data_IF_628243824817
#
_entry.id   IF_628243824817
#
_cell.length_a   1.000
_cell.length_b   1.000
_cell.length_c   1.000
_cell.angle_alpha   90.00
_cell.angle_beta   90.00
_cell.angle_gamma   90.00
#
_symmetry.space_group_name_H-M   'P 1'
#
loop_
_entity.id
_entity.type
_entity.pdbx_description
1 polymer ?
#
# COMPACT_ATOMS: atom_id res chain seq x y z
N UNK A 1 15.88 -21.43 3.17
CA UNK A 1 16.74 -20.40 2.86
C UNK A 1 18.12 -20.29 2.23
N UNK A 2 18.17 -19.91 0.78
CA UNK A 2 19.18 -19.87 0.06
C UNK A 2 19.43 -18.33 -0.87
N UNK A 3 19.86 -17.33 -0.08
CA UNK A 3 20.35 -15.76 -0.44
C UNK A 3 21.49 -16.41 -1.50
N UNK A 4 20.71 -16.00 -2.65
CA UNK A 4 21.85 -15.73 -4.06
C UNK A 4 22.12 -14.32 -3.87
N UNK A 5 23.83 -14.34 -3.85
CA UNK A 5 23.98 -13.08 -3.96
C UNK A 5 24.75 -12.91 -5.09
N UNK A 6 24.67 -11.77 -6.27
CA UNK A 6 25.27 -11.75 -7.18
C UNK A 6 25.62 -10.50 -7.15
N UNK A 7 27.02 -10.51 -7.54
CA UNK A 7 28.12 -9.73 -7.07
C UNK A 7 28.16 -8.56 -8.42
N UNK A 8 27.62 -7.81 -8.33
CA UNK A 8 27.88 -6.49 -9.35
C UNK A 8 29.08 -5.47 -9.24
N UNK A 9 30.14 -6.01 -10.19
CA UNK A 9 31.04 -4.32 -9.87
C UNK A 9 30.36 -2.93 -10.23
N UNK A 10 30.06 -2.59 -9.34
CA UNK A 10 29.82 -1.29 -9.60
C UNK A 10 30.71 0.25 -9.42
N UNK A 11 30.78 0.76 -11.00
CA UNK A 11 31.78 1.81 -11.06
C UNK A 11 31.12 3.39 -10.44
N UNK A 12 31.68 3.57 -9.15
CA UNK A 12 31.00 4.86 -8.31
C UNK A 12 31.85 5.96 -8.87
N UNK A 13 30.58 6.18 -9.49
CA UNK A 13 30.57 7.89 -9.97
C UNK A 13 30.01 8.93 -8.54
N UNK A 14 31.03 9.33 -8.21
CA UNK A 14 30.47 10.09 -7.49
C UNK A 14 29.61 11.57 -7.59
N UNK A 15 28.21 11.25 -7.52
CA UNK A 15 27.33 12.34 -7.33
C UNK A 15 27.95 13.46 -6.29
N UNK A 16 28.09 14.31 -6.80
CA UNK A 16 28.28 15.43 -5.02
C UNK A 16 26.86 15.62 -4.83
N UNK A 17 26.24 15.27 -4.01
CA UNK A 17 24.69 15.64 -4.48
C UNK A 17 25.15 16.48 -3.27
N UNK A 18 24.56 17.70 -3.41
CA UNK A 18 24.87 18.82 -2.95
C UNK A 18 23.43 19.02 -1.55
N UNK A 19 23.45 19.52 -0.56
CA UNK A 19 22.32 19.28 0.44
C UNK A 19 21.22 19.74 -0.05
N UNK A 20 19.89 19.32 0.06
CA UNK A 20 19.07 20.06 -0.17
C UNK A 20 18.86 21.43 0.77
N UNK A 21 17.78 22.34 0.51
CA UNK A 21 18.25 23.53 1.08
C UNK A 21 16.89 22.83 2.61
N UNK A 22 16.84 22.89 3.53
CA UNK A 22 15.96 22.60 4.93
C UNK A 22 14.40 23.26 4.31
N UNK A 23 13.33 22.61 4.33
CA UNK A 23 12.35 23.51 4.26
C UNK A 23 11.74 24.70 5.09
N UNK A 24 11.58 25.52 4.67
CA UNK A 24 10.76 26.70 5.27
C UNK A 24 9.82 26.26 6.55
N UNK A 25 9.96 27.45 7.77
CA UNK A 25 8.78 26.46 8.60
C UNK A 25 7.33 27.97 8.64
N UNK A 26 6.84 27.27 8.87
CA UNK A 26 5.86 26.09 8.19
C UNK A 26 6.24 25.49 7.10
N UNK A 27 6.25 24.04 7.02
CA UNK A 27 6.66 23.62 5.83
C UNK A 27 5.13 24.12 4.14
N UNK A 28 5.33 25.18 4.10
CA UNK A 28 4.65 25.27 2.61
C UNK A 28 4.78 25.15 1.45
N UNK A 29 5.77 24.15 1.05
CA UNK A 29 6.67 24.12 -0.18
C UNK A 29 6.01 23.40 -0.82
N UNK A 30 5.10 22.23 -0.75
CA UNK A 30 4.23 21.63 -1.68
C UNK A 30 2.60 22.09 -1.85
N UNK A 31 2.69 23.36 -1.42
CA UNK A 31 0.97 24.09 -1.28
C UNK A 31 0.81 24.69 -2.56
N UNK A 32 1.34 25.07 -3.97
CA UNK A 32 1.45 25.08 -5.09
C UNK A 32 0.32 26.12 -5.03
N UNK A 33 -0.62 27.03 -3.81
CA UNK A 33 -1.56 27.94 -3.90
C UNK A 33 -1.10 28.78 -3.11
N UNK A 34 -1.69 30.31 -3.32
CA UNK A 34 -1.61 31.09 -1.90
C UNK A 34 -2.22 31.02 -0.74
N UNK A 35 -1.62 31.18 0.31
CA UNK A 35 -2.01 31.50 1.67
C UNK A 35 -1.61 32.82 1.96
N UNK A 36 -2.39 33.12 2.86
CA UNK A 36 -2.40 34.34 3.91
C UNK A 36 -2.00 33.78 5.51
N UNK A 37 -1.17 34.93 5.89
CA UNK A 37 -0.48 34.92 7.41
C UNK A 37 -1.41 35.01 8.39
N UNK A 38 -2.64 35.77 7.92
CA UNK A 38 -3.84 35.73 9.27
C UNK A 38 -5.04 34.15 9.30
N UNK A 39 -4.71 33.08 8.39
CA UNK A 39 -5.15 31.94 8.65
C UNK A 39 -5.15 31.07 9.82
N UNK A 40 -6.17 30.99 10.65
CA UNK A 40 -5.89 30.18 11.78
C UNK A 40 -4.71 29.00 12.32
N UNK A 41 -4.88 28.03 10.78
CA UNK A 41 -3.59 26.96 11.52
C UNK A 41 -1.93 27.56 11.41
N UNK A 42 -1.92 29.05 10.28
CA UNK A 42 -0.28 29.79 9.95
C UNK A 42 -0.16 30.01 11.51
N UNK A 43 -1.21 30.63 11.95
CA UNK A 43 -1.14 31.69 13.72
C UNK A 43 -0.53 30.52 14.40
N UNK A 44 -1.10 29.22 14.47
CA UNK A 44 -1.38 27.84 15.17
C UNK A 44 0.60 27.58 15.03
N UNK A 45 1.18 27.53 13.73
CA UNK A 45 2.24 27.05 13.74
C UNK A 45 3.43 28.15 14.12
N UNK A 46 3.04 29.34 14.10
CA UNK A 46 4.09 30.47 14.34
C UNK A 46 3.98 30.49 16.06
N UNK A 47 2.83 30.33 16.95
CA UNK A 47 3.21 30.05 18.28
C UNK A 47 4.20 29.52 18.45
N UNK A 48 4.08 28.17 17.61
CA UNK A 48 4.85 26.82 18.15
C UNK A 48 6.36 26.79 17.54
N UNK A 49 6.41 27.90 16.78
CA UNK A 49 8.09 27.54 16.05
C UNK A 49 9.14 27.61 17.03
N UNK A 50 9.28 28.08 17.87
CA UNK A 50 10.37 27.96 18.62
C UNK A 50 10.37 26.40 19.65
N UNK A 51 9.35 25.50 19.80
CA UNK A 51 9.34 24.49 20.37
C UNK A 51 10.67 23.48 19.96
N UNK A 52 11.04 22.84 20.93
CA UNK A 52 11.90 21.93 20.88
C UNK A 52 11.90 20.63 21.82
N UNK A 53 11.67 19.62 20.74
CA UNK A 53 11.27 18.40 21.99
C UNK A 53 12.19 17.91 22.50
N UNK A 54 12.33 17.32 23.65
CA UNK A 54 13.71 16.80 24.32
C UNK A 54 14.11 15.87 23.20
N UNK A 55 15.74 15.52 23.59
CA UNK A 55 15.99 15.02 22.34
C UNK A 55 16.03 13.36 23.27
N UNK A 56 16.07 12.53 22.10
CA UNK A 56 15.30 11.38 23.15
C UNK A 56 17.07 10.12 23.15
N UNK A 57 16.54 9.48 24.59
CA UNK A 57 17.56 8.93 25.80
C UNK A 57 18.41 7.90 25.06
N UNK A 58 17.31 7.23 23.58
CA UNK A 58 18.02 6.16 23.45
C UNK A 58 19.01 6.28 21.82
N UNK A 59 19.70 5.56 21.13
CA UNK A 59 20.31 5.55 19.84
C UNK A 59 19.03 4.88 19.01
N UNK A 60 19.05 4.99 18.17
CA UNK A 60 18.09 4.64 16.40
C UNK A 60 19.12 3.58 16.04
N UNK A 61 17.82 2.67 15.89
CA UNK A 61 18.36 1.22 15.31
C UNK A 61 19.14 1.38 14.13
N UNK A 62 20.03 0.80 13.51
CA UNK A 62 20.25 0.68 12.15
C UNK A 62 19.77 0.94 11.48
N UNK A 63 19.40 1.36 10.52
CA UNK A 63 18.63 1.31 9.29
C UNK A 63 16.99 1.22 9.63
N UNK A 64 16.50 1.61 10.61
CA UNK A 64 15.11 1.94 10.92
C UNK A 64 14.64 2.91 10.24
N UNK A 65 13.12 2.09 9.78
CA UNK A 65 11.92 2.89 9.30
C UNK A 65 10.65 3.62 10.44
N UNK A 66 11.02 4.79 11.02
CA UNK A 66 9.99 5.17 12.14
C UNK A 66 8.62 5.15 11.63
N UNK A 67 8.11 4.96 10.45
CA UNK A 67 6.64 4.54 10.13
C UNK A 67 6.16 2.93 10.58
N UNK A 68 6.81 2.25 10.21
CA UNK A 68 6.90 1.06 10.00
C UNK A 68 7.10 0.63 11.57
N UNK A 69 8.02 0.89 12.58
CA UNK A 69 8.08 0.59 13.36
C UNK A 69 6.41 1.34 14.58
N UNK A 70 6.59 2.37 14.29
CA UNK A 70 5.26 3.49 15.11
C UNK A 70 4.13 2.20 14.84
N UNK A 71 3.37 2.18 13.33
CA UNK A 71 2.39 1.14 13.14
C UNK A 71 2.61 -0.50 13.68
N UNK A 72 3.55 -0.75 14.14
CA UNK A 72 3.33 -2.35 14.27
C UNK A 72 3.85 -1.89 15.46
N UNK A 73 4.46 -1.06 16.49
CA UNK A 73 4.53 -0.78 17.83
C UNK A 73 2.91 -0.21 18.58
N UNK A 74 2.23 0.12 17.54
CA UNK A 74 0.69 0.43 17.87
C UNK A 74 0.16 -0.97 17.87
N UNK A 75 -0.40 -1.42 16.73
CA UNK A 75 -1.01 -2.50 16.73
C UNK A 75 -0.67 -3.77 17.69
N UNK A 76 0.26 -3.69 18.49
CA UNK A 76 0.49 -4.75 19.80
C UNK A 76 -0.29 -4.47 20.96
N UNK A 77 -0.89 -5.39 21.91
CA UNK A 77 -1.40 -5.52 22.49
C UNK A 77 -0.75 -4.65 23.96
N UNK A 78 0.33 -4.94 23.48
CA UNK A 78 1.29 -3.77 25.06
C UNK A 78 2.21 -3.55 24.04
N UNK A 79 2.77 -2.66 24.35
CA UNK A 79 4.39 -2.11 23.93
C UNK A 79 4.95 -1.03 25.10
N UNK A 80 6.42 -1.53 25.33
CA UNK A 80 7.13 -1.18 26.44
C UNK A 80 7.22 0.27 26.00
N UNK A 81 7.87 1.10 27.18
CA UNK A 81 8.53 1.98 26.88
C UNK A 81 9.77 2.30 26.24
N UNK A 82 10.46 1.05 26.57
CA UNK A 82 11.53 0.84 25.61
C UNK A 82 11.19 1.07 24.57
N UNK A 83 10.39 0.10 23.67
CA UNK A 83 10.04 -0.12 22.59
C UNK A 83 9.51 1.15 21.55
N UNK A 84 8.72 2.11 22.91
CA UNK A 84 8.73 3.18 22.13
C UNK A 84 9.80 4.45 22.31
N UNK A 85 10.60 4.60 22.98
CA UNK A 85 11.60 5.47 22.88
C UNK A 85 12.71 4.55 21.47
N UNK A 86 12.90 3.42 21.14
CA UNK A 86 13.33 2.68 19.55
C UNK A 86 12.84 3.85 18.88
N UNK A 87 11.44 3.80 18.62
CA UNK A 87 10.81 4.09 17.45
C UNK A 87 10.52 6.30 17.63
N UNK A 88 10.69 6.53 18.66
CA UNK A 88 11.29 7.98 19.18
C UNK A 88 12.51 8.05 18.68
N UNK A 89 13.29 7.49 18.58
CA UNK A 89 14.45 7.65 18.82
C UNK A 89 15.06 7.64 17.24
N UNK A 90 14.62 6.42 16.32
CA UNK A 90 14.48 6.21 15.35
C UNK A 90 13.86 7.76 14.35
N UNK A 91 12.56 8.10 14.83
CA UNK A 91 11.60 9.70 13.94
C UNK A 91 12.49 10.21 14.29
N UNK A 92 13.33 10.73 15.44
CA UNK A 92 14.68 12.30 15.30
C UNK A 92 15.29 11.84 14.30
N UNK A 93 16.13 10.63 14.38
CA UNK A 93 17.26 9.86 13.63
C UNK A 93 17.10 10.36 12.37
N UNK A 94 15.94 10.40 11.67
CA UNK A 94 15.34 10.62 10.12
C UNK A 94 14.53 11.97 9.74
N UNK A 95 14.49 13.01 10.93
CA UNK A 95 13.75 13.99 10.95
C UNK A 95 11.83 13.48 10.58
N UNK A 96 11.50 12.53 10.67
CA UNK A 96 10.23 11.83 10.51
C UNK A 96 9.29 12.40 11.45
N UNK A 97 8.73 13.88 11.28
CA UNK A 97 7.79 14.96 11.56
C UNK A 97 6.28 14.02 11.96
N UNK A 98 6.24 13.14 10.68
CA UNK A 98 4.78 12.51 11.01
C UNK A 98 4.32 11.24 11.68
N UNK A 99 5.63 10.64 12.35
CA UNK A 99 5.61 9.87 13.71
C UNK A 99 5.94 10.11 14.72
N UNK A 100 6.66 11.82 14.77
CA UNK A 100 6.70 12.54 15.82
C UNK A 100 5.97 12.99 16.38
N UNK A 101 5.06 14.11 15.18
CA UNK A 101 3.79 14.63 15.59
C UNK A 101 3.04 13.58 16.60
N UNK A 102 2.59 12.07 15.41
CA UNK A 102 1.84 11.29 16.27
C UNK A 102 1.90 10.74 17.53
N UNK A 103 3.43 10.80 17.82
CA UNK A 103 3.73 9.86 19.36
C UNK A 103 3.33 11.25 20.25
N UNK A 104 3.80 12.72 20.15
CA UNK A 104 3.18 13.51 20.94
C UNK A 104 1.71 13.84 21.13
N UNK A 105 0.86 13.45 20.27
CA UNK A 105 -0.37 13.61 19.73
C UNK A 105 -0.83 12.64 20.91
N UNK A 106 -0.50 11.64 20.68
CA UNK A 106 -1.25 10.23 21.26
C UNK A 106 -0.49 9.99 22.66
N UNK A 107 0.82 10.43 22.85
CA UNK A 107 1.38 10.28 24.21
C UNK A 107 2.21 8.81 24.22
N UNK A 108 2.10 8.09 22.97
CA UNK A 108 2.71 6.71 23.45
C UNK A 108 4.18 6.68 23.42
N UNK A 109 4.72 6.43 24.81
CA UNK A 109 6.25 6.61 25.32
C UNK A 109 7.15 7.86 25.07
N UNK A 110 5.60 9.00 24.96
CA UNK A 110 6.19 10.56 25.84
C UNK A 110 4.95 11.14 26.17
N UNK A 111 5.38 11.81 27.02
CA UNK A 111 3.95 12.98 27.77
C UNK A 111 2.84 13.81 26.60
N UNK A 112 1.82 13.49 26.68
CA UNK A 112 0.97 14.17 25.71
C UNK A 112 1.37 15.49 25.75
N UNK A 113 1.52 16.13 24.41
CA UNK A 113 1.86 17.93 24.42
C UNK A 113 1.56 17.94 23.06
N UNK A 114 0.29 18.53 22.89
CA UNK A 114 -0.10 19.26 21.84
C UNK A 114 0.64 19.91 21.08
N UNK A 115 1.18 21.25 21.94
CA UNK A 115 2.48 22.51 21.19
C UNK A 115 3.29 21.64 20.24
N UNK A 116 3.84 20.34 20.76
CA UNK A 116 5.29 19.49 20.08
C UNK A 116 3.81 18.74 19.45
N UNK A 117 3.14 18.44 19.21
CA UNK A 117 2.51 17.84 17.99
C UNK A 117 2.03 18.55 16.82
N UNK A 118 2.19 20.17 17.24
CA UNK A 118 1.54 20.89 15.74
C UNK A 118 2.92 21.57 15.79
N UNK A 119 3.75 21.70 16.23
CA UNK A 119 5.18 22.07 15.73
C UNK A 119 5.71 20.82 14.81
N UNK A 120 5.49 19.35 14.98
CA UNK A 120 5.56 18.74 14.19
C UNK A 120 5.32 18.30 13.08
N UNK A 121 3.69 19.16 13.01
CA UNK A 121 3.03 18.81 11.97
C UNK A 121 2.87 19.67 10.79
N UNK A 122 3.55 21.25 11.54
CA UNK A 122 4.06 22.19 10.69
C UNK A 122 5.43 22.12 10.14
N UNK A 123 5.64 20.78 10.24
CA UNK A 123 6.99 20.71 9.09
C UNK A 123 6.94 19.36 8.32
N UNK A 124 5.66 18.81 8.59
CA UNK A 124 5.43 17.48 7.48
C UNK A 124 5.05 18.33 6.27
N UNK A 125 5.59 17.83 5.39
CA UNK A 125 5.17 17.63 3.83
C UNK A 125 4.02 17.42 3.43
N UNK A 126 2.65 18.72 3.25
CA UNK A 126 1.32 18.58 3.00
C UNK A 126 0.82 19.45 2.21
N UNK A 127 -0.15 19.28 1.45
CA UNK A 127 -1.09 20.29 1.14
C UNK A 127 -1.87 21.06 1.82
N UNK A 128 -1.94 22.14 1.47
CA UNK A 128 -2.92 23.63 2.27
C UNK A 128 -3.68 22.92 3.10
N UNK A 129 -4.64 22.35 2.52
CA UNK A 129 -6.01 21.86 2.77
C UNK A 129 -5.86 20.74 4.18
N UNK A 130 -4.63 19.82 3.88
CA UNK A 130 -3.96 19.13 4.60
C UNK A 130 -3.62 19.44 6.28
N UNK A 131 -2.60 20.85 5.56
CA UNK A 131 -1.99 21.17 6.64
C UNK A 131 -2.91 22.05 7.52
N UNK A 132 -3.86 22.86 7.10
CA UNK A 132 -4.76 23.77 7.69
C UNK A 132 -5.92 22.61 8.67
N UNK A 133 -6.61 21.81 8.69
CA UNK A 133 -7.74 20.56 8.94
C UNK A 133 -6.38 19.98 9.95
N UNK A 134 -5.20 19.34 9.47
CA UNK A 134 -4.52 18.49 10.88
C UNK A 134 -4.57 19.81 11.67
N UNK A 135 -3.67 20.93 11.16
CA UNK A 135 -3.66 21.93 12.57
C UNK A 135 -4.97 21.98 13.28
N UNK A 136 -6.08 22.11 12.50
CA UNK A 136 -7.43 22.48 13.64
C UNK A 136 -7.33 20.77 14.22
N UNK A 137 -7.44 20.01 13.70
CA UNK A 137 -7.80 18.49 14.28
C UNK A 137 -7.07 18.12 15.92
N UNK A 138 -5.36 18.61 15.29
CA UNK A 138 -4.74 18.41 16.59
C UNK A 138 -4.77 19.58 17.69
N UNK A 139 -5.47 20.74 17.12
CA UNK A 139 -5.69 21.98 18.53
C UNK A 139 -6.99 21.23 18.92
N UNK A 140 -7.91 20.62 18.67
CA UNK A 140 -9.09 20.21 18.97
C UNK A 140 -9.61 19.08 19.43
N UNK A 141 -8.15 18.15 19.76
CA UNK A 141 -8.07 16.60 19.75
C UNK A 141 -8.58 16.54 21.33
N UNK A 142 -9.40 15.46 21.23
CA UNK A 142 -10.14 14.91 22.35
C UNK A 142 -8.86 14.54 23.30
N UNK A 143 -8.88 14.62 24.94
CA UNK A 143 -7.93 13.44 25.54
C UNK A 143 -7.71 11.78 25.20
N UNK A 144 -8.65 11.35 24.91
CA UNK A 144 -9.05 9.88 24.88
C UNK A 144 -8.91 9.64 23.52
N UNK A 145 -8.95 10.33 22.53
CA UNK A 145 -8.94 9.69 20.82
C UNK A 145 -7.12 10.13 20.89
N UNK A 146 -7.01 8.71 19.66
CA UNK A 146 -6.10 8.88 19.33
C UNK A 146 -6.28 9.58 17.59
N UNK A 147 -5.20 10.47 17.53
CA UNK A 147 -4.69 11.28 16.04
C UNK A 147 -3.83 10.07 15.31
N UNK A 148 -4.18 10.14 14.26
CA UNK A 148 -3.30 9.56 12.74
C UNK A 148 -2.86 10.70 11.93
N UNK A 149 -1.99 9.74 11.34
CA UNK A 149 -1.94 11.26 10.26
C UNK A 149 -2.90 11.46 8.67
N UNK A 150 -2.93 9.79 8.75
CA UNK A 150 -4.42 9.67 7.80
C UNK A 150 -5.35 10.02 7.88
N UNK A 151 -5.84 10.73 9.25
CA UNK A 151 -7.03 11.32 9.51
C UNK A 151 -7.51 12.53 8.39
N UNK A 152 -6.28 13.17 7.94
CA UNK A 152 -6.61 14.44 7.55
C UNK A 152 -6.17 14.28 6.07
N UNK A 153 -6.36 13.81 5.24
CA UNK A 153 -5.74 13.11 4.07
C UNK A 153 -6.44 14.11 2.99
N UNK A 154 -6.16 15.63 1.95
CA UNK A 154 -7.00 15.73 1.20
C UNK A 154 -6.15 15.72 -0.24
N UNK A 155 -4.45 15.41 -0.26
CA UNK A 155 -4.51 15.07 -1.60
C UNK A 155 -3.73 13.65 -1.74
N UNK A 156 -3.86 13.52 -3.34
CA UNK A 156 -3.41 12.20 -3.48
C UNK A 156 -1.93 11.55 -3.84
N UNK A 157 -1.02 12.32 -2.91
CA UNK A 157 0.55 12.15 -2.06
C UNK A 157 -0.08 11.28 -1.50
N UNK A 158 -0.85 11.85 -0.02
CA UNK A 158 -0.89 11.79 1.04
C UNK A 158 -1.84 10.13 0.90
N UNK A 159 -2.60 10.04 0.10
CA UNK A 159 -3.90 9.05 -0.18
C UNK A 159 -3.14 7.88 -0.18
N UNK A 160 -1.50 7.83 -0.95
CA UNK A 160 -0.88 7.28 -1.76
C UNK A 160 -0.12 6.61 -0.09
N UNK A 161 0.36 7.54 0.58
CA UNK A 161 1.57 7.17 1.63
C UNK A 161 0.39 6.47 2.71
N UNK A 162 -0.96 6.53 2.72
CA UNK A 162 -1.93 6.19 3.58
C UNK A 162 -2.24 4.57 3.58
N UNK A 163 -2.31 4.70 1.67
CA UNK A 163 -3.17 3.16 1.39
C UNK A 163 -1.60 2.70 1.48
N UNK A 164 -0.29 2.56 1.03
CA UNK A 164 1.19 1.82 1.51
C UNK A 164 0.93 1.41 3.04
N UNK A 165 0.90 2.32 4.30
CA UNK A 165 0.63 2.24 5.61
C UNK A 165 0.01 1.18 5.96
N UNK A 166 -1.54 1.18 5.25
CA UNK A 166 -2.79 0.06 5.54
C UNK A 166 -2.47 -1.12 4.96
N UNK A 167 -1.91 -1.26 3.60
CA UNK A 167 -1.27 -2.82 2.44
C UNK A 167 -0.47 -3.56 3.46
N UNK A 168 0.48 -2.43 4.00
CA UNK A 168 1.37 -3.10 5.05
C UNK A 168 1.19 -3.51 6.53
N UNK A 169 0.39 -3.19 7.17
CA UNK A 169 -0.26 -3.57 8.27
C UNK A 169 -0.55 -4.87 7.99
N UNK A 170 -1.96 -5.09 6.73
CA UNK A 170 -2.83 -5.70 6.41
C UNK A 170 -2.24 -6.92 5.85
N UNK A 171 -0.89 -6.36 4.89
CA UNK A 171 -0.03 -7.62 4.17
C UNK A 171 0.64 -8.57 5.68
N UNK A 172 0.99 -7.72 6.43
CA UNK A 172 1.62 -9.20 7.83
C UNK A 172 0.53 -9.56 8.27
N UNK A 173 -0.55 -9.19 8.41
CA UNK A 173 -1.98 -9.96 8.67
C UNK A 173 -1.83 -11.20 7.66
N UNK A 174 -1.85 -10.85 6.45
CA UNK A 174 -2.10 -11.89 5.25
C UNK A 174 -1.02 -12.85 5.81
N UNK A 175 0.16 -12.53 5.45
CA UNK A 175 1.27 -13.10 5.36
C UNK A 175 1.51 -14.10 6.67
N UNK A 176 1.35 -13.77 7.57
CA UNK A 176 0.94 -14.64 8.98
C UNK A 176 -0.05 -15.82 9.15
N UNK A 177 -0.68 -15.86 8.12
CA UNK A 177 -2.26 -16.43 8.02
C UNK A 177 -1.80 -17.47 6.82
N UNK A 178 -1.29 -17.33 6.27
CA UNK A 178 -0.60 -17.73 4.66
C UNK A 178 0.66 -18.79 5.44
N UNK A 179 1.40 -18.09 6.11
CA UNK A 179 2.59 -18.70 6.76
C UNK A 179 2.16 -19.75 7.77
N UNK A 180 1.14 -19.52 8.57
CA UNK A 180 0.29 -20.77 9.53
C UNK A 180 -0.34 -21.89 8.52
N UNK A 181 -0.97 -21.67 7.61
CA UNK A 181 -1.09 -22.69 7.07
C UNK A 181 -0.47 -23.27 5.80
N UNK A 182 0.97 -22.92 5.46
CA UNK A 182 1.73 -23.72 4.61
C UNK A 182 2.45 -24.18 5.51
N UNK A 183 3.18 -23.72 6.84
CA UNK A 183 3.84 -24.73 7.65
C UNK A 183 2.76 -26.35 7.49
N UNK A 184 1.37 -26.53 7.56
CA UNK A 184 0.86 -27.73 8.08
C UNK A 184 0.52 -28.42 6.90
N UNK A 185 1.16 -27.67 5.46
CA UNK A 185 1.49 -28.71 4.33
C UNK A 185 2.16 -29.58 4.71
N UNK A 186 1.46 -30.94 3.64
CA UNK A 186 2.78 -31.73 2.77
C UNK A 186 3.60 -30.81 2.24
N UNK A 187 4.75 -31.77 2.15
CA UNK A 187 5.90 -31.15 1.17
C UNK A 187 5.53 -30.87 -0.30
N UNK A 188 5.60 -31.76 -0.96
CA UNK A 188 4.93 -31.33 -2.13
C UNK A 188 3.90 -30.09 -2.13
N UNK A 189 2.92 -30.05 -1.46
CA UNK A 189 1.96 -29.29 -1.42
C UNK A 189 2.41 -27.53 -1.41
N UNK A 190 3.88 -27.54 -0.31
CA UNK A 190 4.14 -26.82 0.26
C UNK A 190 5.47 -26.10 -1.34
N UNK A 191 6.00 -27.13 -1.98
CA UNK A 191 6.70 -26.60 -2.94
C UNK A 191 5.45 -25.83 -3.91
N UNK A 192 4.47 -26.87 -4.11
CA UNK A 192 3.28 -26.08 -5.23
C UNK A 192 2.90 -24.43 -4.54
N UNK A 193 2.63 -24.37 -3.44
CA UNK A 193 2.19 -23.33 -2.68
C UNK A 193 3.40 -22.15 -2.61
N UNK A 194 4.76 -22.24 -2.62
CA UNK A 194 5.70 -21.33 -2.98
C UNK A 194 5.49 -20.45 -4.25
N UNK A 195 5.36 -21.93 -5.71
CA UNK A 195 5.12 -21.65 -7.25
C UNK A 195 4.09 -20.64 -7.08
N UNK A 196 3.32 -20.93 -6.79
CA UNK A 196 1.45 -20.15 -6.11
C UNK A 196 1.65 -18.84 -5.88
N UNK A 197 2.39 -18.77 -4.64
CA UNK A 197 2.72 -17.21 -4.87
C UNK A 197 3.60 -16.16 -5.41
N UNK A 198 4.46 -16.91 -5.73
CA UNK A 198 5.35 -16.61 -6.70
C UNK A 198 4.47 -15.98 -8.02
N UNK A 199 3.42 -16.98 -8.88
CA UNK A 199 3.26 -16.34 -9.39
C UNK A 199 1.96 -15.33 -9.37
N UNK A 200 1.45 -15.29 -8.09
CA UNK A 200 0.20 -14.85 -7.40
C UNK A 200 0.65 -12.74 -7.45
N UNK A 201 2.28 -12.92 -6.73
CA UNK A 201 2.71 -11.70 -6.33
C UNK A 201 2.95 -10.83 -8.00
N UNK A 202 3.73 -12.12 -9.23
CA UNK A 202 3.93 -11.16 -10.68
C UNK A 202 2.94 -10.61 -11.18
N UNK A 203 1.24 -11.55 -10.88
CA UNK A 203 0.02 -11.33 -11.23
C UNK A 203 -0.46 -10.22 -11.06
N UNK A 204 -0.37 -9.86 -9.92
CA UNK A 204 -0.54 -8.48 -8.95
C UNK A 204 0.04 -7.69 -9.31
N UNK A 205 1.33 -7.46 -9.37
CA UNK A 205 2.64 -6.20 -9.94
C UNK A 205 1.95 -6.15 -11.48
N UNK A 206 1.48 -6.94 -12.45
CA UNK A 206 1.26 -6.84 -13.69
C UNK A 206 -0.34 -6.02 -13.88
N UNK A 207 -1.05 -6.63 -12.90
CA UNK A 207 -2.26 -6.06 -12.88
C UNK A 207 -2.14 -4.64 -12.53
N UNK A 208 -1.48 -3.96 -11.52
CA UNK A 208 -1.67 -3.19 -11.37
C UNK A 208 -0.88 -1.84 -12.22
N UNK A 209 -0.38 -2.23 -13.48
CA UNK A 209 -0.34 -1.33 -14.60
C UNK A 209 -1.89 -1.30 -15.26
N UNK A 210 -3.14 -1.83 -15.19
CA UNK A 210 -4.19 -1.63 -15.26
C UNK A 210 -5.29 -0.89 -14.67
N UNK A 211 -3.98 0.31 -13.89
CA UNK A 211 -5.03 1.21 -13.21
C UNK A 211 -4.72 2.36 -14.03
N UNK A 212 -5.82 2.94 -14.62
CA UNK A 212 -5.95 4.67 -14.67
C UNK A 212 -4.94 5.36 -14.34
N UNK A 213 -4.44 5.95 -14.77
CA UNK A 213 -3.36 7.04 -13.93
C UNK A 213 -3.45 8.23 -13.91
N UNK A 214 -4.84 8.77 -14.43
CA UNK A 214 -5.52 10.08 -14.06
C UNK A 214 -5.57 10.42 -13.00
N UNK A 215 -5.59 11.95 -12.64
CA UNK A 215 -5.50 12.20 -11.28
C UNK A 215 -4.82 11.79 -10.12
N UNK A 216 -4.55 12.87 -8.71
CA UNK A 216 -3.74 12.54 -7.84
C UNK A 216 -3.70 11.03 -7.25
N UNK A 217 -4.83 10.66 -7.60
CA UNK A 217 -5.30 9.96 -6.75
C UNK A 217 -4.89 8.58 -7.05
N UNK A 218 -4.55 8.82 -8.51
CA UNK A 218 -3.96 6.93 -8.97
C UNK A 218 -2.88 5.89 -8.39
N UNK A 219 -2.15 6.46 -7.60
CA UNK A 219 -1.10 5.82 -7.37
C UNK A 219 -1.73 4.78 -6.23
N UNK A 220 -2.61 5.35 -5.49
CA UNK A 220 -3.08 4.96 -4.36
C UNK A 220 -4.33 3.64 -4.76
N UNK A 221 -5.11 3.98 -5.90
CA UNK A 221 -5.52 3.30 -6.59
C UNK A 221 -4.96 1.77 -7.10
N UNK A 222 -3.58 1.70 -7.40
CA UNK A 222 -2.79 0.94 -7.91
C UNK A 222 -2.20 -0.43 -6.60
N UNK A 223 -2.45 0.73 -5.79
CA UNK A 223 -1.96 -0.14 -4.09
C UNK A 223 -3.37 -0.87 -3.63
N UNK A 224 -5.00 -0.19 -3.89
CA UNK A 224 -5.65 -0.45 -3.22
C UNK A 224 -6.32 -2.25 -4.08
N UNK A 225 -6.18 -1.47 -5.71
CA UNK A 225 -5.93 -3.16 -6.29
C UNK A 225 -5.22 -4.10 -6.39
N UNK A 226 -3.74 -3.85 -6.14
CA UNK A 226 -2.92 -5.04 -5.56
C UNK A 226 -3.23 -5.58 -4.35
N UNK A 227 -3.93 -4.80 -3.16
CA UNK A 227 -3.98 -5.25 -1.79
C UNK A 227 -5.51 -6.16 -1.97
N UNK A 228 -6.36 -5.70 -2.88
CA UNK A 228 -7.69 -6.80 -2.78
C UNK A 228 -7.03 -7.91 -3.78
N UNK A 229 -6.32 -7.67 -4.80
CA UNK A 229 -5.68 -9.02 -5.31
C UNK A 229 -5.25 -10.17 -4.21
N UNK A 230 -4.12 -9.62 -3.30
CA UNK A 230 -3.78 -10.42 -2.32
C UNK A 230 -4.49 -10.71 -1.19
N UNK A 231 -5.34 -10.31 -0.89
CA UNK A 231 -6.78 -10.53 -0.06
C UNK A 231 -7.26 -11.76 -0.81
N UNK A 232 -8.41 -11.88 -2.02
CA UNK A 232 -8.38 -12.67 -2.89
C UNK A 232 -7.89 -13.71 -3.01
N UNK A 233 -6.37 -13.80 -3.42
CA UNK A 233 -5.69 -14.45 -3.05
C UNK A 233 -5.26 -15.51 -1.75
N UNK A 234 -5.23 -14.63 -0.99
CA UNK A 234 -5.17 -15.45 0.80
C UNK A 234 -6.59 -16.37 0.79
N UNK A 235 -7.91 -15.43 0.38
CA UNK A 235 -9.03 -15.94 0.94
C UNK A 235 -9.29 -17.58 0.09
N UNK A 236 -8.94 -17.73 -1.37
CA UNK A 236 -8.87 -18.72 -2.09
C UNK A 236 -8.20 -19.54 -1.67
N UNK A 237 -6.95 -19.14 -1.20
CA UNK A 237 -6.37 -20.36 -0.71
C UNK A 237 -6.78 -21.44 0.82
N UNK A 238 -6.94 -20.32 1.58
CA UNK A 238 -7.45 -21.15 2.83
C UNK A 238 -8.72 -21.66 2.42
N UNK A 239 -9.56 -21.52 1.58
CA UNK A 239 -11.36 -21.73 1.26
C UNK A 239 -10.58 -23.53 0.39
N UNK A 240 -9.54 -23.20 -0.10
CA UNK A 240 -8.94 -24.76 -1.29
C UNK A 240 -8.59 -25.65 -0.17
N UNK A 241 -7.87 -25.00 0.49
CA UNK A 241 -6.89 -25.65 2.01
C UNK A 241 -8.06 -26.74 2.83
N UNK A 242 -9.33 -25.46 3.13
CA UNK A 242 -10.15 -26.38 4.29
C UNK A 242 -11.32 -26.87 3.45
N UNK A 243 -11.30 -27.02 2.09
CA UNK A 243 -12.48 -27.46 1.10
C UNK A 243 -13.47 -27.02 1.08
N UNK A 244 -13.54 -25.36 1.49
CA UNK A 244 -14.41 -24.74 1.53
C UNK A 244 -15.42 -23.78 -0.24
N UNK A 245 -14.53 -24.20 -0.99
CA UNK A 245 -14.27 -23.69 -2.18
C UNK A 245 -16.08 -24.17 -2.77
N UNK A 246 -16.80 -23.47 -3.29
CA UNK A 246 -17.91 -23.45 -3.84
C UNK A 246 -17.85 -24.42 -5.05
N UNK A 247 -18.90 -25.53 -5.08
CA UNK A 247 -18.67 -26.56 -5.72
C UNK A 247 -19.06 -26.03 -6.96
N UNK A 248 -18.12 -26.33 -8.44
CA UNK A 248 -18.45 -26.35 -9.54
C UNK A 248 -18.59 -27.16 -10.56
N UNK A 249 -19.48 -27.08 -11.62
CA UNK A 249 -19.06 -28.40 -12.57
C UNK A 249 -18.32 -27.72 -13.61
N UNK A 250 -17.77 -28.75 -14.99
CA UNK A 250 -17.09 -28.96 -16.10
C UNK A 250 -17.69 -27.22 -16.41
N UNK A 251 -18.82 -27.62 -17.19
CA UNK A 251 -19.75 -26.73 -17.65
C UNK A 251 -19.77 -25.16 -16.99
N UNK A 252 -19.62 -25.18 -15.59
CA UNK A 252 -19.99 -23.91 -15.29
C UNK A 252 -18.21 -22.86 -15.23
N UNK A 253 -17.28 -24.17 -15.26
CA UNK A 253 -15.53 -23.28 -15.59
C UNK A 253 -15.84 -23.26 -17.44
N UNK A 254 -16.11 -24.12 -18.03
CA UNK A 254 -16.35 -23.69 -19.61
C UNK A 254 -17.43 -22.11 -19.69
N UNK A 255 -18.31 -22.32 -18.88
CA UNK A 255 -19.03 -20.94 -19.36
C UNK A 255 -18.39 -19.54 -19.14
N UNK A 256 -17.11 -19.77 -17.62
CA UNK A 256 -16.76 -18.72 -17.45
C UNK A 256 -16.16 -18.13 -17.88
N UNK A 257 -15.15 -19.20 -18.64
CA UNK A 257 -13.83 -19.01 -19.73
C UNK A 257 -14.26 -18.61 -20.79
N UNK A 258 -15.35 -18.66 -21.33
CA UNK A 258 -16.20 -18.02 -22.26
C UNK A 258 -16.15 -16.65 -22.43
N UNK A 259 -17.13 -16.11 -20.94
CA UNK A 259 -17.69 -14.92 -20.72
C UNK A 259 -16.07 -14.37 -20.89
N UNK A 260 -15.19 -14.94 -20.29
CA UNK A 260 -13.76 -14.01 -19.94
C UNK A 260 -13.18 -13.94 -21.51
N UNK A 261 -12.92 -14.70 -22.27
CA UNK A 261 -12.53 -14.41 -23.54
C UNK A 261 -13.49 -13.72 -24.68
N UNK A 262 -15.07 -13.68 -24.39
CA UNK A 262 -15.62 -12.19 -24.90
C UNK A 262 -14.97 -11.06 -24.25
N UNK A 263 -15.17 -10.75 -23.06
CA UNK A 263 -14.69 -9.79 -22.83
C UNK A 263 -13.25 -8.99 -22.85
N UNK A 264 -12.53 -10.05 -22.75
CA UNK A 264 -10.98 -9.81 -23.09
C UNK A 264 -11.40 -9.19 -24.23
N UNK A 265 -11.91 -10.10 -25.29
CA UNK A 265 -11.78 -9.40 -26.62
C UNK A 265 -12.54 -8.20 -27.16
N UNK A 266 -13.60 -8.33 -26.60
CA UNK A 266 -14.32 -6.51 -26.61
C UNK A 266 -13.19 -5.76 -25.65
N UNK A 267 -12.94 -5.28 -24.86
CA UNK A 267 -11.96 -4.80 -23.99
C UNK A 267 -10.74 -4.34 -25.30
N UNK A 268 -9.96 -5.08 -25.79
CA UNK A 268 -9.11 -5.20 -26.71
C UNK A 268 -9.64 -4.73 -28.29
N UNK A 269 -10.47 -4.57 -28.76
CA UNK A 269 -11.40 -4.10 -29.87
C UNK A 269 -12.06 -2.55 -29.65
N UNK A 270 -11.60 -2.06 -28.08
CA UNK A 270 -12.52 -0.54 -28.03
C UNK A 270 -11.79 0.33 -28.67
N UNK A 271 -12.31 1.25 -29.58
CA UNK A 271 -11.20 2.39 -29.82
C UNK A 271 -10.96 3.36 -28.79
N UNK A 272 -9.69 4.09 -29.31
CA UNK A 272 -8.64 5.11 -28.40
C UNK A 272 -9.79 6.28 -29.27
N UNK A 273 -10.44 7.00 -28.55
CA UNK A 273 -10.84 8.21 -28.75
C UNK A 273 -9.61 9.36 -29.20
N UNK A 274 -8.53 9.03 -28.69
CA UNK A 274 -7.23 9.88 -28.30
C UNK A 274 -6.02 9.93 -29.10
N UNK A 275 -6.32 11.08 -30.15
CA UNK A 275 -5.37 11.48 -31.05
C UNK A 275 -3.71 11.29 -30.62
N UNK A 276 -3.14 10.56 -31.53
CA UNK A 276 -1.43 9.68 -31.19
C UNK A 276 -1.39 8.75 -29.83
N UNK A 277 -2.71 8.40 -29.45
CA UNK A 277 -2.32 7.39 -28.51
C UNK A 277 -3.45 6.29 -28.92
N UNK A 278 -2.84 5.50 -30.17
CA UNK A 278 -4.02 4.53 -30.42
C UNK A 278 -3.78 3.21 -29.79
N UNK A 279 -2.92 2.93 -28.95
CA UNK A 279 -3.02 2.41 -28.04
C UNK A 279 -3.29 1.64 -26.54
N UNK A 280 -4.31 2.69 -26.60
CA UNK A 280 -4.79 3.65 -25.12
C UNK A 280 -6.23 2.76 -25.02
N UNK A 281 -6.94 2.17 -24.02
CA UNK A 281 -8.66 1.58 -24.12
C UNK A 281 -9.04 3.39 -23.43
N UNK A 282 -10.04 3.26 -24.67
CA UNK A 282 -10.68 4.48 -24.08
C UNK A 282 -10.31 5.59 -23.59
N UNK A 283 -10.86 6.62 -22.58
CA UNK A 283 -10.43 8.06 -21.82
C UNK A 283 -9.41 7.70 -21.25
N UNK A 284 -9.22 6.03 -20.80
CA UNK A 284 -7.81 6.07 -20.01
C UNK A 284 -6.23 5.96 -20.03
N UNK A 285 -5.45 6.11 -19.34
CA UNK A 285 -4.11 5.88 -19.50
C UNK A 285 -3.65 4.63 -19.53
N UNK A 286 -5.25 3.51 -19.83
CA UNK A 286 -4.38 1.91 -19.85
C UNK A 286 -3.98 1.81 -21.19
N UNK A 287 -3.15 1.08 -21.01
CA UNK A 287 -2.66 0.32 -22.96
C UNK A 287 -2.92 -1.11 -23.17
N UNK A 288 -3.43 -1.06 -24.01
CA UNK A 288 -3.55 -2.99 -24.87
C UNK A 288 -2.26 -4.04 -24.49
N UNK A 289 -1.06 -3.43 -24.11
CA UNK A 289 0.14 -3.95 -23.43
C UNK A 289 0.06 -4.41 -22.20
N UNK A 290 -0.47 -3.50 -21.65
CA UNK A 290 -0.84 -3.73 -20.11
C UNK A 290 -1.67 -5.06 -19.61
N UNK A 291 -2.76 -4.81 -20.75
CA UNK A 291 -3.81 -5.77 -20.24
C UNK A 291 -3.51 -7.34 -20.69
N UNK A 292 -2.87 -7.20 -22.20
CA UNK A 292 -2.13 -8.33 -22.39
C UNK A 292 -1.00 -9.04 -21.21
N UNK A 293 -0.51 -8.13 -20.99
CA UNK A 293 0.94 -8.54 -19.56
C UNK A 293 0.24 -9.14 -18.92
N UNK A 294 -0.19 -8.41 -17.95
CA UNK A 294 -1.46 -8.74 -17.46
C UNK A 294 -2.44 -10.27 -17.03
N UNK A 295 -2.98 -10.86 -18.52
CA UNK A 295 -3.85 -11.66 -18.81
C UNK A 295 -2.54 -13.00 -18.81
N UNK A 296 -1.49 -12.69 -19.51
CA UNK A 296 -0.37 -13.79 -19.52
C UNK A 296 0.24 -14.48 -18.09
N UNK A 297 0.27 -13.17 -17.17
CA UNK A 297 0.27 -13.28 -15.96
C UNK A 297 -0.71 -14.36 -14.77
N UNK A 298 -1.91 -13.46 -15.52
CA UNK A 298 -3.28 -14.09 -14.76
C UNK A 298 -3.21 -15.81 -14.80
N UNK A 299 -3.37 -16.22 -16.36
CA UNK A 299 -2.75 -17.62 -17.11
C UNK A 299 -1.85 -18.48 -15.98
N UNK A 300 -0.63 -17.68 -16.05
CA UNK A 300 0.33 -18.23 -15.32
C UNK A 300 -0.04 -18.38 -13.63
N UNK A 301 -0.64 -17.46 -12.94
CA UNK A 301 -1.36 -17.68 -11.48
C UNK A 301 -1.98 -18.94 -11.25
N UNK A 302 -3.30 -18.45 -12.80
CA UNK A 302 -4.54 -19.85 -12.32
C UNK A 302 -3.95 -21.29 -12.57
N UNK A 303 -2.44 -21.57 -13.53
CA UNK A 303 -2.49 -22.76 -13.42
C UNK A 303 -1.47 -23.24 -12.43
N UNK A 304 -1.11 -22.30 -11.52
CA UNK A 304 -0.49 -22.46 -10.63
C UNK A 304 -1.51 -22.98 -9.38
N UNK A 305 -1.88 -22.41 -9.55
CA UNK A 305 -3.58 -22.31 -8.66
C UNK A 305 -3.76 -23.84 -8.68
N UNK A 306 -4.26 -24.16 -9.91
CA UNK A 306 -4.59 -25.27 -10.19
C UNK A 306 -3.30 -26.84 -9.57
N UNK A 307 -1.98 -26.15 -10.12
CA UNK A 307 -1.34 -27.08 -9.40
C UNK A 307 -1.26 -28.15 -7.94
N UNK A 308 -1.21 -26.47 -7.05
CA UNK A 308 -1.28 -26.51 -5.83
C UNK A 308 -2.47 -27.01 -5.16
N UNK A 309 -3.92 -26.99 -5.55
CA UNK A 309 -5.14 -27.35 -5.56
C UNK A 309 -5.36 -28.57 -5.41
N UNK A 310 -4.08 -29.51 -6.62
CA UNK A 310 -4.21 -31.27 -6.91
C UNK A 310 -3.82 -31.76 -5.58
N UNK A 311 -2.50 -30.99 -5.54
CA UNK A 311 -1.91 -31.36 -4.21
C UNK A 311 -2.62 -31.82 -2.97
N UNK A 312 -3.44 -30.50 -2.72
CA UNK A 312 -4.71 -30.65 -1.78
C UNK A 312 -6.00 -31.57 -2.03
N UNK A 313 -5.93 -32.27 -3.29
CA UNK A 313 -7.33 -33.12 -3.90
C UNK A 313 -8.57 -31.86 -3.71
N UNK A 314 -8.08 -30.51 -3.88
CA UNK A 314 -9.16 -29.66 -4.19
C UNK A 314 -9.67 -30.00 -5.41
N UNK A 315 -11.28 -29.44 -5.81
CA UNK A 315 -11.78 -29.33 -6.65
C UNK A 315 -11.22 -28.78 -7.64
N UNK A 316 -10.72 -28.75 -9.41
CA UNK A 316 -9.99 -28.33 -10.32
C UNK A 316 -11.05 -27.28 -10.79
N UNK A 317 -12.44 -27.71 -11.21
CA UNK A 317 -13.77 -26.75 -11.43
C UNK A 317 -13.75 -25.69 -10.68
N UNK A 318 -14.10 -25.81 -9.48
CA UNK A 318 -14.34 -25.32 -8.40
C UNK A 318 -13.35 -23.80 -8.32
N UNK A 319 -11.61 -24.12 -8.85
CA UNK A 319 -10.75 -22.92 -8.49
C UNK A 319 -10.93 -22.34 -9.87
N UNK A 320 -10.81 -23.12 -11.07
CA UNK A 320 -10.83 -22.48 -12.40
C UNK A 320 -12.31 -21.35 -12.50
N UNK A 321 -13.39 -22.06 -12.18
CA UNK A 321 -14.70 -21.17 -11.63
C UNK A 321 -14.22 -19.99 -11.26
N UNK A 322 -13.99 -19.75 -9.75
CA UNK A 322 -13.40 -18.70 -9.15
C UNK A 322 -12.69 -17.68 -9.48
N UNK A 323 -10.99 -18.56 -9.95
CA UNK A 323 -10.02 -17.18 -10.51
C UNK A 323 -10.93 -16.65 -11.62
N UNK A 324 -11.07 -17.42 -12.49
CA UNK A 324 -12.32 -17.07 -13.75
C UNK A 324 -12.89 -15.62 -13.54
N UNK A 325 -13.11 -16.02 -12.33
CA UNK A 325 -14.76 -15.00 -11.84
C UNK A 325 -14.08 -13.73 -11.75
N UNK A 326 -13.19 -13.69 -10.38
CA UNK A 326 -12.06 -12.80 -9.94
C UNK A 326 -11.72 -11.68 -11.52
N UNK A 327 -10.98 -12.60 -12.41
CA UNK A 327 -10.52 -12.04 -13.69
C UNK A 327 -11.31 -11.01 -14.31
N UNK A 328 -12.80 -11.92 -14.39
CA UNK A 328 -13.93 -11.26 -15.37
C UNK A 328 -13.99 -9.99 -14.71
N UNK A 329 -14.30 -10.04 -12.66
CA UNK A 329 -14.52 -8.50 -12.05
C UNK A 329 -13.24 -7.65 -12.71
N UNK A 330 -12.21 -8.17 -12.57
CA UNK A 330 -10.90 -7.39 -12.64
C UNK A 330 -11.39 -6.42 -14.29
N UNK A 331 -11.50 -7.06 -15.62
CA UNK A 331 -11.51 -6.90 -16.53
C UNK A 331 -12.59 -5.65 -16.73
N UNK A 332 -14.35 -6.41 -15.93
CA UNK A 332 -15.29 -5.39 -16.52
C UNK A 332 -14.99 -3.89 -15.33
N UNK A 333 -13.88 -3.77 -14.14
CA UNK A 333 -13.41 -2.40 -13.48
C UNK A 333 -12.67 -1.50 -14.56
N UNK A 334 -11.86 -2.37 -15.42
CA UNK A 334 -11.02 -1.89 -16.57
C UNK A 334 -11.66 -1.13 -17.43
N UNK A 335 -12.46 -1.79 -18.06
CA UNK A 335 -13.73 -1.37 -18.57
C UNK A 335 -15.33 -0.18 -18.76
N UNK A 336 -15.00 -0.27 -17.32
CA UNK A 336 -15.97 1.23 -16.95
C UNK A 336 -15.08 2.48 -17.23
N UNK A 337 -14.26 2.67 -17.56
CA UNK A 337 -13.59 3.82 -18.80
C UNK A 337 -13.94 3.94 -19.68
N UNK A 338 -13.95 2.86 -20.54
CA UNK A 338 -14.22 3.26 -21.82
C UNK A 338 -15.39 4.08 -22.08
#
# INVERSE_FOLDING_TARGET
>A
MYRYRQSFLAIVAACIMLPAAAAPYPNSGSFGVPFSKDEAWYRQCMRVEKQSPPKPAASAPAGCDASDLYYRKRSQALTSQAEWDQVRACAVAHDDHAVLMMLYANGFGVPRNTDSAIHQACQVDAAKAEMAGRIEHLANLPANAVFDQCDDITSGRMGTVCAAIHEDQNGRVRNARLERMAAALPPPARVAFQRLQAAAGRYALAAGAETDMQGTAAPSLVIQREEKMREQFMQAVLDAASGKLPPASPQDAAARDRELNELYRKLMAAPSPQEGWPDRLGDTTIERKDVRTAERAWIAYRDAFTAFAGQLKADANAVNTLLTGQRIAALRYTARGL
#
